data_IF_892870192050
#
_entry.id   IF_892870192050
#
_cell.length_a   1.000
_cell.length_b   1.000
_cell.length_c   1.000
_cell.angle_alpha   90.00
_cell.angle_beta   90.00
_cell.angle_gamma   90.00
#
_symmetry.space_group_name_H-M   'P 1'
#
loop_
_entity.id
_entity.type
_entity.pdbx_description
1 polymer ?
#
# COMPACT_ATOMS: atom_id res chain seq x y z
N UNK A 1 -3.12 13.06 -4.91
CA UNK A 1 -2.89 14.21 -4.67
C UNK A 1 -1.55 14.37 -5.61
N UNK A 2 -1.54 15.46 -6.40
CA UNK A 2 -0.35 16.05 -6.38
C UNK A 2 0.88 16.74 -5.86
N UNK A 3 2.14 16.53 -5.15
CA UNK A 3 2.56 17.07 -4.07
C UNK A 3 4.35 16.79 -4.05
N UNK A 4 4.85 17.11 -3.63
CA UNK A 4 6.97 16.96 -3.56
C UNK A 4 7.03 15.42 -3.15
N UNK A 5 8.30 15.30 -4.12
CA UNK A 5 8.53 13.71 -4.01
C UNK A 5 9.08 13.64 -2.81
N UNK A 6 9.53 14.61 -2.29
CA UNK A 6 10.18 14.53 -0.99
C UNK A 6 9.17 13.75 0.32
N UNK A 7 7.95 14.13 -0.28
CA UNK A 7 6.57 13.59 0.76
C UNK A 7 5.92 12.33 0.40
N UNK A 8 6.30 12.39 -0.74
CA UNK A 8 5.19 10.93 -1.76
C UNK A 8 5.19 9.67 -0.75
N UNK A 9 6.00 9.34 -0.20
CA UNK A 9 6.08 7.93 1.06
C UNK A 9 4.90 8.36 1.65
N UNK A 10 5.12 9.11 2.47
CA UNK A 10 4.53 9.69 3.72
C UNK A 10 2.65 9.55 3.05
N UNK A 11 2.53 10.68 2.13
CA UNK A 11 1.14 10.43 1.81
C UNK A 11 0.70 9.09 1.12
N UNK A 12 1.46 8.48 0.60
CA UNK A 12 0.78 7.15 0.42
C UNK A 12 0.70 6.07 1.19
N UNK A 13 1.46 6.19 1.96
CA UNK A 13 1.45 5.06 3.30
C UNK A 13 -0.10 6.11 4.08
N UNK A 14 -0.41 7.24 4.36
CA UNK A 14 -1.19 7.91 5.04
C UNK A 14 -2.42 7.21 4.59
N UNK A 15 -2.95 7.76 2.74
CA UNK A 15 -3.75 7.34 1.79
C UNK A 15 -4.10 5.77 1.80
N UNK A 16 -3.28 5.12 1.96
CA UNK A 16 -3.06 3.48 1.79
C UNK A 16 -4.08 3.07 3.45
N UNK A 17 -2.88 3.54 3.93
CA UNK A 17 -3.72 3.08 5.56
C UNK A 17 -5.66 3.66 5.65
N UNK A 18 -6.05 4.60 5.14
CA UNK A 18 -6.48 6.01 5.73
C UNK A 18 -7.80 4.69 4.89
N UNK A 19 -7.87 4.07 3.15
CA UNK A 19 -8.52 3.38 2.90
C UNK A 19 -9.20 2.24 4.14
N UNK A 20 -8.23 1.40 4.89
CA UNK A 20 -8.45 0.56 5.90
C UNK A 20 -9.15 1.23 6.90
N UNK A 21 -8.59 2.31 7.65
CA UNK A 21 -9.20 3.13 8.55
C UNK A 21 -10.68 3.60 8.39
N UNK A 22 -11.20 3.82 7.12
CA UNK A 22 -12.37 3.72 6.54
C UNK A 22 -13.29 2.93 6.61
N UNK A 23 -14.53 2.26 7.14
CA UNK A 23 -15.19 1.44 7.52
C UNK A 23 -16.16 1.12 6.22
N UNK A 24 -16.49 2.02 4.92
CA UNK A 24 -17.18 2.45 4.13
C UNK A 24 -16.17 1.93 2.65
N UNK A 25 -14.78 1.86 2.53
CA UNK A 25 -14.13 1.80 1.91
C UNK A 25 -13.26 0.45 2.70
N UNK A 26 -13.33 0.22 3.45
CA UNK A 26 -12.62 -1.43 4.33
C UNK A 26 -13.62 -2.57 3.56
N UNK A 27 -14.91 -2.32 3.73
CA UNK A 27 -15.97 -3.49 4.07
C UNK A 27 -15.87 -4.04 2.64
N UNK A 28 -15.95 -3.29 1.61
CA UNK A 28 -15.99 -3.97 -0.22
C UNK A 28 -14.25 -4.83 -0.03
N UNK A 29 -12.99 -3.98 0.37
CA UNK A 29 -11.97 -4.33 0.21
C UNK A 29 -11.78 -5.35 0.98
N UNK A 30 -11.85 -5.59 2.03
CA UNK A 30 -11.69 -6.98 2.58
C UNK A 30 -12.68 -8.34 2.21
N UNK A 31 -14.03 -7.94 1.21
CA UNK A 31 -14.55 -9.04 0.48
C UNK A 31 -13.96 -9.41 -0.12
N UNK A 32 -13.30 -8.38 -1.52
CA UNK A 32 -12.33 -8.81 -2.12
C UNK A 32 -11.07 -9.73 -1.92
N UNK A 33 -10.11 -9.14 -0.78
CA UNK A 33 -9.02 -10.13 -0.06
C UNK A 33 -9.27 -11.29 0.03
N UNK A 34 -10.46 -11.40 0.93
CA UNK A 34 -10.79 -12.64 1.13
C UNK A 34 -11.37 -13.48 0.38
N UNK A 35 -11.88 -12.77 -0.86
CA UNK A 35 -12.07 -13.89 -1.81
C UNK A 35 -11.42 -14.19 -2.85
N UNK A 36 -9.96 -13.55 -2.89
CA UNK A 36 -8.96 -13.61 -3.24
C UNK A 36 -8.01 -14.67 -2.39
N UNK A 37 -8.08 -14.76 -1.58
CA UNK A 37 -6.90 -16.05 -0.50
C UNK A 37 -7.80 -17.15 -0.79
N UNK A 38 -9.10 -17.20 -1.27
CA UNK A 38 -9.69 -18.79 -1.26
C UNK A 38 -9.89 -18.83 -3.20
N UNK A 39 -9.56 -18.30 -4.00
CA UNK A 39 -9.99 -18.49 -5.18
C UNK A 39 -9.28 -18.16 -6.02
N UNK A 40 -7.94 -18.07 -6.75
CA UNK A 40 -6.87 -18.06 -8.18
C UNK A 40 -7.57 -17.08 -8.94
N UNK A 41 -8.96 -17.35 -9.58
CA UNK A 41 -9.44 -16.19 -10.40
C UNK A 41 -9.95 -15.01 -9.62
N UNK A 42 -10.32 -14.48 -8.36
CA UNK A 42 -10.48 -13.66 -7.57
C UNK A 42 -8.74 -13.04 -7.49
N UNK A 43 -7.64 -13.82 -6.90
CA UNK A 43 -6.95 -13.23 -6.92
C UNK A 43 -5.82 -12.47 -7.85
N UNK A 44 -6.37 -13.30 -9.39
CA UNK A 44 -5.82 -12.28 -10.56
C UNK A 44 -6.51 -10.74 -11.08
N UNK A 45 -7.81 -10.53 -10.44
CA UNK A 45 -8.43 -9.72 -10.52
C UNK A 45 -7.90 -8.75 -9.52
N UNK A 46 -7.68 -9.55 -8.14
CA UNK A 46 -6.91 -8.44 -7.39
C UNK A 46 -5.51 -7.53 -7.80
N UNK A 47 -4.40 -8.56 -7.98
CA UNK A 47 -3.28 -8.28 -8.70
C UNK A 47 -3.49 -7.17 -9.92
N UNK A 48 -4.37 -7.98 -10.69
CA UNK A 48 -4.67 -6.09 -11.71
C UNK A 48 -5.32 -5.19 -11.45
N UNK A 49 -6.18 -5.41 -10.23
CA UNK A 49 -6.60 -3.76 -9.65
C UNK A 49 -5.67 -3.10 -8.75
N UNK A 50 -5.15 -3.73 -8.09
CA UNK A 50 -4.04 -3.04 -7.00
C UNK A 50 -2.82 -2.48 -7.60
N UNK A 51 -2.01 -3.51 -8.37
CA UNK A 51 -0.87 -3.50 -9.13
C UNK A 51 -1.38 -2.20 -10.08
N UNK A 52 -2.16 -2.68 -11.09
CA UNK A 52 -2.11 -1.56 -12.36
C UNK A 52 -2.49 -0.21 -12.00
N UNK A 53 -3.06 0.19 -10.62
CA UNK A 53 -3.60 1.65 -11.02
C UNK A 53 -3.11 2.25 -10.07
N UNK A 54 -2.04 1.65 -8.89
CA UNK A 54 -1.47 2.72 -7.85
C UNK A 54 -0.05 2.61 -8.76
N UNK A 55 0.03 1.99 -8.78
CA UNK A 55 1.53 1.53 -9.36
C UNK A 55 1.99 2.34 -10.35
N UNK A 56 1.02 2.04 -11.75
CA UNK A 56 1.30 2.78 -12.80
C UNK A 56 1.61 4.61 -12.72
N UNK A 57 0.72 5.19 -11.54
CA UNK A 57 0.54 6.42 -11.17
C UNK A 57 1.39 6.81 -10.83
N UNK A 58 2.43 5.84 -9.90
CA UNK A 58 3.22 6.24 -8.83
C UNK A 58 4.68 6.57 -10.02
N UNK A 59 5.08 5.30 -10.57
CA UNK A 59 5.86 5.01 -11.42
C UNK A 59 6.04 5.93 -12.38
N UNK A 60 4.83 6.46 -12.99
CA UNK A 60 4.66 7.40 -13.79
C UNK A 60 5.22 8.71 -13.57
N UNK A 61 5.66 9.31 -11.95
CA UNK A 61 6.16 10.44 -11.65
C UNK A 61 7.27 10.28 -10.94
N UNK A 62 8.03 9.02 -10.98
CA UNK A 62 9.37 8.82 -10.71
C UNK A 62 10.45 9.03 -11.88
N UNK A 63 11.46 10.33 -12.22
CA UNK A 63 11.95 10.38 -13.19
C UNK A 63 13.51 9.62 -12.70
N UNK A 64 13.26 8.57 -12.62
CA UNK A 64 14.10 7.88 -11.71
C UNK A 64 14.38 6.05 -13.05
N UNK A 65 15.95 5.52 -12.99
CA UNK A 65 16.05 4.16 -13.15
C UNK A 65 15.17 3.27 -12.25
N UNK A 66 14.57 2.63 -13.22
CA UNK A 66 13.62 1.15 -12.48
C UNK A 66 12.43 2.19 -11.52
N UNK A 67 11.77 2.93 -12.31
CA UNK A 67 10.88 3.54 -11.64
C UNK A 67 9.50 2.46 -11.25
N UNK A 68 9.26 1.60 -12.25
CA UNK A 68 8.44 0.47 -12.38
C UNK A 68 8.77 -0.60 -10.46
N UNK A 69 9.92 -1.05 -11.17
CA UNK A 69 10.45 -2.03 -9.53
C UNK A 69 10.17 -1.21 -8.32
N UNK A 70 10.76 0.50 -8.34
CA UNK A 70 10.73 1.15 -7.22
C UNK A 70 9.20 1.31 -6.48
N UNK A 71 8.62 1.58 -7.74
CA UNK A 71 6.67 1.63 -7.41
C UNK A 71 6.57 0.34 -6.91
N UNK A 72 6.71 -1.06 -6.82
CA UNK A 72 6.37 -1.95 -7.46
C UNK A 72 6.94 -2.42 -5.74
N UNK A 73 7.91 -2.29 -5.46
CA UNK A 73 8.82 -2.41 -3.85
C UNK A 73 7.99 -1.67 -3.01
N UNK A 74 7.70 -0.28 -2.75
CA UNK A 74 7.05 0.67 -2.30
C UNK A 74 5.34 0.28 -2.02
N UNK A 75 4.39 -0.80 -3.23
CA UNK A 75 3.21 -1.13 -3.12
C UNK A 75 3.53 -2.28 -1.77
N UNK A 76 4.87 -3.06 -2.49
CA UNK A 76 5.08 -4.71 -1.83
C UNK A 76 4.58 -4.31 -0.45
N UNK A 77 5.54 -3.33 0.37
CA UNK A 77 5.42 -2.57 1.65
C UNK A 77 4.51 -2.48 2.13
N UNK A 78 3.90 -1.79 1.68
CA UNK A 78 2.05 -1.12 2.21
C UNK A 78 1.16 -2.31 2.11
N UNK A 79 1.44 -2.98 1.19
CA UNK A 79 -0.02 -4.23 0.66
C UNK A 79 0.42 -5.34 1.84
N UNK A 80 2.02 -5.46 2.76
CA UNK A 80 2.39 -6.06 2.93
C UNK A 80 2.00 -5.85 5.01
N UNK A 81 2.08 -4.19 5.05
CA UNK A 81 1.21 -4.10 6.86
C UNK A 81 0.07 -4.06 6.33
N UNK A 82 -0.97 -3.86 5.58
CA UNK A 82 -2.22 -4.02 5.27
C UNK A 82 -2.46 -5.20 5.72
N UNK A 83 -2.07 -6.09 5.20
CA UNK A 83 -2.42 -7.58 5.57
C UNK A 83 -2.04 -8.39 6.78
N UNK A 84 -1.01 -7.76 7.17
CA UNK A 84 -0.61 -8.24 8.98
C UNK A 84 -1.01 -8.01 9.70
N UNK A 85 -1.69 -6.35 9.50
CA UNK A 85 -2.49 -5.12 10.35
C UNK A 85 -3.88 -5.93 10.34
N UNK A 86 -4.66 -5.52 9.23
CA UNK A 86 -6.31 -5.54 9.05
C UNK A 86 -6.78 -6.94 8.58
N UNK A 87 -6.11 -8.00 8.53
CA UNK A 87 -6.44 -9.06 7.83
C UNK A 87 -6.08 -10.19 8.77
N UNK A 88 -5.03 -9.96 8.89
CA UNK A 88 -4.26 -11.52 9.77
C UNK A 88 -4.25 -10.88 11.11
N UNK A 89 -4.45 -9.76 11.14
CA UNK A 89 -4.32 -9.41 12.74
C UNK A 89 -3.39 -9.30 13.53
N UNK A 90 -2.00 -9.60 13.47
CA UNK A 90 -0.91 -9.67 14.05
C UNK A 90 -0.48 -9.05 15.26
N UNK A 91 -0.30 -9.17 16.30
CA UNK A 91 -0.03 -8.18 17.43
C UNK A 91 1.41 -8.05 17.17
N UNK A 92 1.99 -7.09 18.03
CA UNK A 92 1.01 -5.89 18.34
C UNK A 92 0.52 -4.54 17.15
N UNK A 93 1.19 -4.91 16.00
CA UNK A 93 0.59 -4.26 15.07
C UNK A 93 -0.61 -4.03 14.69
N UNK A 94 -1.32 -4.85 14.54
CA UNK A 94 -2.91 -4.94 14.58
C UNK A 94 -3.96 -3.65 15.63
N UNK A 95 -3.36 -4.05 16.70
CA UNK A 95 -3.45 -2.68 17.70
C UNK A 95 -3.11 -1.70 18.03
N UNK A 96 -1.77 -1.04 17.55
CA UNK A 96 -0.90 -0.12 17.34
C UNK A 96 -1.71 1.26 16.90
N UNK A 97 -1.20 2.62 17.08
CA UNK A 97 -1.62 3.77 16.27
C UNK A 97 -1.48 3.63 14.91
N UNK A 98 -2.14 3.87 14.25
CA UNK A 98 -2.17 4.24 13.03
C UNK A 98 -1.05 5.31 12.82
N UNK A 99 -0.83 6.79 13.69
CA UNK A 99 0.12 7.69 13.12
C UNK A 99 1.41 6.63 13.56
N UNK A 100 1.81 6.23 14.51
CA UNK A 100 2.58 5.10 14.96
C UNK A 100 3.47 4.28 13.59
N UNK A 101 2.12 3.42 13.06
CA UNK A 101 2.78 3.18 12.05
C UNK A 101 3.11 3.66 10.75
N UNK A 102 2.61 4.79 10.59
CA UNK A 102 3.01 5.85 9.62
C UNK A 102 4.32 6.35 9.52
N UNK A 103 4.43 6.62 10.87
CA UNK A 103 6.00 7.32 11.30
C UNK A 103 7.20 6.63 11.03
N UNK A 104 6.74 4.96 10.86
CA UNK A 104 8.16 3.51 10.90
C UNK A 104 8.02 3.29 9.59
N UNK A 105 6.72 3.08 8.67
CA UNK A 105 6.54 2.67 7.45
C UNK A 105 6.82 4.22 6.76
N UNK A 106 6.48 4.71 6.33
CA UNK A 106 6.57 5.83 5.72
C UNK A 106 7.70 6.54 4.84
N UNK A 107 8.64 6.36 5.47
CA UNK A 107 10.55 6.62 5.51
C UNK A 107 11.05 5.37 4.54
N UNK A 108 10.59 4.37 5.36
CA UNK A 108 10.62 2.89 4.01
C UNK A 108 10.22 2.81 2.93
N UNK A 109 8.95 3.31 2.50
CA UNK A 109 8.25 3.47 1.42
C UNK A 109 8.80 5.03 0.44
N UNK A 110 8.84 6.27 1.76
CA UNK A 110 10.18 7.04 0.30
C UNK A 110 11.57 6.37 -0.29
N UNK A 111 11.70 5.19 1.06
CA UNK A 111 13.20 4.91 0.41
C UNK A 111 13.29 4.26 -0.62
N UNK A 112 12.16 3.13 -0.68
CA UNK A 112 11.77 2.55 -2.36
C UNK A 112 11.87 3.52 -3.22
N UNK A 113 10.66 4.51 -3.53
CA UNK A 113 10.66 5.52 -4.47
C UNK A 113 11.68 6.46 -5.03
N UNK A 114 12.47 7.09 -3.67
CA UNK A 114 13.34 7.68 -4.15
C UNK A 114 15.07 8.05 -3.55
N UNK A 115 15.20 7.03 -2.84
CA UNK A 115 16.25 6.20 -2.62
C UNK A 115 17.46 6.29 -3.70
N UNK A 116 18.84 6.71 -3.96
CA UNK A 116 19.68 6.72 -4.96
C UNK A 116 19.42 5.86 -5.70
#
# INVERSE_FOLDING_TARGET
EDGPLDTVGERLTRFLLGIWENPTTRTPLLAIVRSAVNNESAAAVFRRLVAAQLLRRIAGRLDLPDAELRAELAAAQLVGVAMLRYVIKVEPLASADVERIVERVAPVVQGHLTAP
#
